data_IF_305013127351
#
_entry.id   IF_305013127351
#
_cell.length_a   1.000
_cell.length_b   1.000
_cell.length_c   1.000
_cell.angle_alpha   90.00
_cell.angle_beta   90.00
_cell.angle_gamma   90.00
#
_symmetry.space_group_name_H-M   'P 1'
#
loop_
_entity.id
_entity.type
_entity.pdbx_description
1 polymer ?
#
# COMPACT_ATOMS: atom_id res chain seq x y z
N UNK A 1 -17.90 -27.45 6.60
CA UNK A 1 -16.99 -27.73 4.94
C UNK A 1 -16.91 -26.46 4.13
N UNK A 2 -17.77 -25.41 3.95
CA UNK A 2 -17.26 -24.49 3.12
C UNK A 2 -16.42 -23.59 3.29
N UNK A 3 -15.77 -23.65 4.85
CA UNK A 3 -13.80 -22.74 4.92
C UNK A 3 -13.09 -23.62 4.26
N UNK A 4 -13.53 -25.20 4.45
CA UNK A 4 -11.94 -25.72 3.95
C UNK A 4 -11.55 -26.13 2.56
N UNK A 5 -12.98 -25.71 1.62
CA UNK A 5 -12.92 -25.10 -0.09
C UNK A 5 -12.59 -23.99 -0.15
N UNK A 6 -12.81 -22.11 0.60
CA UNK A 6 -11.98 -21.39 0.57
C UNK A 6 -10.54 -21.45 0.78
N UNK A 7 -10.19 -21.84 1.77
CA UNK A 7 -9.06 -22.14 2.26
C UNK A 7 -7.83 -22.78 0.76
N UNK A 8 -8.29 -23.80 0.65
CA UNK A 8 -8.27 -24.83 -0.65
C UNK A 8 -7.54 -23.72 -1.39
N UNK A 9 -8.70 -23.28 -2.40
CA UNK A 9 -8.43 -21.84 -3.18
C UNK A 9 -7.63 -21.13 -2.94
N UNK A 10 -7.61 -20.39 -1.82
CA UNK A 10 -6.46 -19.19 -1.38
C UNK A 10 -5.40 -19.48 -1.58
N UNK A 11 -4.54 -21.06 -1.61
CA UNK A 11 -3.57 -21.94 -1.52
C UNK A 11 -3.31 -21.79 -2.62
N UNK A 12 -4.24 -22.28 -3.78
CA UNK A 12 -3.98 -22.53 -5.40
C UNK A 12 -3.86 -21.14 -6.19
N UNK A 13 -4.18 -20.01 -5.63
CA UNK A 13 -4.04 -18.56 -6.02
C UNK A 13 -2.85 -17.94 -5.42
N UNK A 14 -2.16 -18.39 -4.40
CA UNK A 14 -0.81 -17.91 -3.91
C UNK A 14 0.09 -18.87 -5.09
N UNK A 15 -0.26 -20.02 -5.13
CA UNK A 15 0.87 -20.96 -5.97
C UNK A 15 0.84 -20.11 -7.52
N UNK A 16 -0.02 -19.93 -7.68
CA UNK A 16 -0.30 -19.37 -9.13
C UNK A 16 0.59 -17.82 -9.26
N UNK A 17 -0.33 -16.90 -8.66
CA UNK A 17 0.95 -15.83 -8.00
C UNK A 17 2.08 -15.97 -8.01
N UNK A 18 2.65 -16.67 -7.17
CA UNK A 18 4.17 -17.19 -7.61
C UNK A 18 4.84 -17.61 -8.51
N UNK A 19 3.83 -18.37 -9.41
CA UNK A 19 4.11 -18.53 -10.89
C UNK A 19 4.63 -16.94 -11.90
N UNK A 20 3.26 -16.55 -11.72
CA UNK A 20 3.62 -14.95 -12.58
C UNK A 20 4.66 -14.41 -11.76
N UNK A 21 4.88 -14.26 -10.39
CA UNK A 21 6.48 -13.51 -9.87
C UNK A 21 7.52 -14.19 -10.61
N UNK A 22 7.66 -15.36 -11.03
CA UNK A 22 8.69 -16.10 -11.47
C UNK A 22 9.05 -15.88 -13.10
N UNK A 23 7.40 -15.66 -13.61
CA UNK A 23 7.62 -15.27 -14.96
C UNK A 23 8.08 -13.47 -15.45
N UNK A 24 7.45 -13.03 -14.41
CA UNK A 24 7.97 -11.57 -14.15
C UNK A 24 9.34 -11.29 -14.45
N UNK A 25 10.05 -12.14 -13.41
CA UNK A 25 11.22 -11.52 -12.76
C UNK A 25 12.25 -12.44 -14.22
N UNK A 26 11.84 -13.37 -14.51
CA UNK A 26 12.54 -13.52 -15.65
C UNK A 26 12.60 -12.69 -17.17
N UNK A 27 11.54 -12.18 -17.49
CA UNK A 27 11.03 -10.73 -18.34
C UNK A 27 11.85 -9.30 -17.99
N UNK A 28 11.84 -9.11 -16.75
CA UNK A 28 12.64 -7.90 -16.03
C UNK A 28 14.48 -8.49 -15.82
N UNK A 29 14.64 -10.13 -15.70
CA UNK A 29 16.10 -9.83 -15.73
C UNK A 29 16.53 -9.61 -17.24
N UNK A 30 15.84 -10.37 -18.06
CA UNK A 30 15.91 -10.24 -19.76
C UNK A 30 15.87 -8.94 -20.49
N UNK A 31 15.01 -7.74 -20.05
CA UNK A 31 15.24 -6.49 -20.00
C UNK A 31 15.98 -5.39 -19.50
N UNK A 32 16.75 -5.88 -17.96
CA UNK A 32 17.13 -4.83 -17.69
C UNK A 32 18.93 -5.20 -17.82
N UNK A 33 19.58 -5.83 -18.94
CA UNK A 33 20.88 -6.97 -18.97
C UNK A 33 21.45 -5.92 -18.96
N UNK A 34 22.96 -6.16 -18.97
CA UNK A 34 23.64 -4.81 -19.51
C UNK A 34 23.44 -4.15 -21.00
N UNK A 35 23.27 -2.88 -21.49
CA UNK A 35 23.22 -3.03 -22.60
C UNK A 35 21.59 -2.55 -23.23
N UNK A 36 20.99 -3.70 -22.16
CA UNK A 36 19.37 -3.86 -22.25
C UNK A 36 18.91 -2.01 -22.43
N UNK A 37 17.57 -2.03 -23.16
CA UNK A 37 16.47 -0.98 -23.34
C UNK A 37 16.35 -0.68 -21.85
N UNK A 38 15.80 -1.82 -20.70
CA UNK A 38 15.34 -1.72 -19.49
C UNK A 38 13.86 -1.77 -19.72
N UNK A 39 12.95 -1.10 -18.57
CA UNK A 39 11.11 -1.34 -18.71
C UNK A 39 10.62 -0.35 -19.66
N UNK A 40 11.66 1.01 -19.46
CA UNK A 40 10.99 2.30 -20.29
C UNK A 40 11.61 2.49 -21.14
N UNK A 41 12.97 2.52 -21.49
CA UNK A 41 13.62 3.07 -21.70
C UNK A 41 13.76 2.71 -23.76
N UNK A 42 14.53 3.83 -24.82
CA UNK A 42 14.07 3.90 -26.00
C UNK A 42 14.52 3.20 -26.73
N UNK A 43 13.66 2.66 -27.80
CA UNK A 43 14.01 1.62 -28.60
C UNK A 43 14.81 1.86 -30.06
N UNK A 44 14.84 3.43 -30.16
CA UNK A 44 15.29 4.14 -31.40
C UNK A 44 16.76 4.75 -30.93
N UNK A 45 17.18 5.03 -32.06
CA UNK A 45 18.78 5.75 -31.85
C UNK A 45 18.48 6.96 -31.85
N UNK A 46 19.36 8.04 -32.18
CA UNK A 46 19.16 9.67 -32.19
C UNK A 46 18.64 10.49 -33.44
N UNK A 47 19.28 9.07 -34.54
CA UNK A 47 18.72 9.63 -35.90
C UNK A 47 16.82 8.96 -36.03
N UNK A 48 16.17 8.25 -35.23
CA UNK A 48 14.77 7.67 -35.62
C UNK A 48 14.52 6.64 -35.98
N UNK A 49 15.94 5.41 -36.07
CA UNK A 49 15.91 4.40 -36.59
C UNK A 49 15.89 3.06 -35.36
N UNK A 50 14.92 2.44 -35.94
CA UNK A 50 15.10 0.90 -34.26
C UNK A 50 16.66 0.84 -34.31
N UNK A 51 17.00 0.43 -32.93
CA UNK A 51 18.47 0.53 -32.40
C UNK A 51 18.77 -0.89 -33.15
N UNK A 52 20.37 -1.04 -33.86
CA UNK A 52 20.96 -2.44 -34.26
C UNK A 52 21.16 -3.27 -33.02
N UNK A 53 21.40 -2.38 -31.56
CA UNK A 53 22.05 -3.33 -31.00
C UNK A 53 21.18 -4.10 -29.98
N UNK A 54 19.91 -3.88 -30.31
CA UNK A 54 18.87 -4.89 -29.80
C UNK A 54 17.89 -5.25 -30.58
N UNK A 55 17.52 -6.98 -30.39
CA UNK A 55 16.26 -7.33 -30.81
C UNK A 55 14.78 -6.15 -30.26
N UNK A 56 14.22 -5.48 -31.09
CA UNK A 56 13.14 -4.20 -30.47
C UNK A 56 11.71 -5.37 -30.74
N UNK A 57 12.06 -6.09 -31.60
CA UNK A 57 10.45 -6.94 -31.79
C UNK A 57 10.30 -7.87 -29.93
N UNK A 58 11.90 -8.36 -30.19
CA UNK A 58 11.67 -9.39 -28.50
C UNK A 58 11.63 -8.60 -27.56
N UNK A 59 12.16 -7.22 -27.80
CA UNK A 59 12.20 -6.34 -26.44
C UNK A 59 10.53 -5.95 -26.28
N UNK A 60 9.49 -5.65 -27.30
CA UNK A 60 8.63 -4.82 -27.21
C UNK A 60 7.43 -5.80 -26.81
N UNK A 61 7.79 -7.32 -27.49
CA UNK A 61 7.10 -8.26 -26.81
C UNK A 61 7.15 -8.75 -25.12
N UNK A 62 8.29 -8.79 -24.81
CA UNK A 62 8.55 -8.91 -23.26
C UNK A 62 8.10 -7.38 -22.50
N UNK A 63 8.20 -6.30 -22.86
CA UNK A 63 7.66 -5.13 -22.09
C UNK A 63 5.67 -5.73 -22.24
N UNK A 64 5.42 -5.91 -23.28
CA UNK A 64 3.82 -6.20 -23.36
C UNK A 64 3.42 -7.43 -22.74
N UNK A 65 4.26 -8.43 -22.39
CA UNK A 65 3.73 -9.44 -21.65
C UNK A 65 4.39 -9.44 -20.35
N UNK A 66 5.17 -8.50 -19.68
CA UNK A 66 5.26 -8.19 -18.99
C UNK A 66 4.09 -7.26 -18.20
N UNK A 67 3.53 -6.10 -19.06
CA UNK A 67 1.92 -5.65 -18.24
C UNK A 67 1.26 -6.34 -18.30
N UNK A 68 0.87 -7.48 -19.41
CA UNK A 68 -0.25 -8.39 -19.26
C UNK A 68 -0.20 -8.88 -17.55
N UNK A 69 1.13 -9.34 -17.14
CA UNK A 69 1.58 -10.80 -16.18
C UNK A 69 1.49 -9.62 -14.89
N UNK A 70 1.66 -7.94 -14.88
CA UNK A 70 1.41 -7.21 -14.13
C UNK A 70 -0.01 -6.79 -13.26
N UNK A 71 -0.94 -7.22 -14.52
CA UNK A 71 -2.16 -6.86 -14.58
C UNK A 71 -3.12 -8.12 -14.01
N UNK A 72 -2.77 -9.42 -13.90
CA UNK A 72 -2.57 -10.43 -14.16
C UNK A 72 -2.63 -10.83 -12.27
N UNK A 73 -1.51 -10.59 -12.14
CA UNK A 73 -0.66 -10.49 -10.56
C UNK A 73 -1.53 -9.82 -9.37
N UNK A 74 -2.15 -8.54 -10.03
CA UNK A 74 -3.09 -7.36 -9.78
C UNK A 74 -4.49 -7.97 -9.33
N UNK A 75 -4.96 -9.01 -10.22
CA UNK A 75 -5.94 -9.46 -9.95
C UNK A 75 -6.55 -10.51 -9.34
N UNK A 76 -4.89 -11.57 -9.57
CA UNK A 76 -5.09 -12.33 -8.28
C UNK A 76 -4.83 -12.14 -7.08
N UNK A 77 -3.92 -11.05 -6.76
CA UNK A 77 -3.53 -10.56 -5.55
C UNK A 77 -5.06 -9.99 -4.23
N UNK A 78 -5.73 -9.27 -5.34
CA UNK A 78 -6.71 -8.73 -4.65
C UNK A 78 -8.08 -10.03 -4.34
N UNK A 79 -7.50 -11.46 -5.24
CA UNK A 79 -8.56 -12.11 -5.02
C UNK A 79 -8.60 -12.80 -3.93
N UNK A 80 -7.19 -12.98 -3.46
CA UNK A 80 -6.27 -13.73 -2.14
C UNK A 80 -7.01 -13.00 -0.98
N UNK A 81 -6.92 -11.37 -1.38
CA UNK A 81 -7.06 -10.74 -0.07
C UNK A 81 -8.26 -11.22 0.42
N UNK A 82 -9.59 -10.83 -0.81
CA UNK A 82 -10.69 -11.32 -0.46
C UNK A 82 -11.00 -12.55 -0.02
N UNK A 83 -11.25 -13.40 -0.40
CA UNK A 83 -10.50 -14.76 0.14
C UNK A 83 -10.09 -15.16 1.36
N UNK A 84 -8.88 -14.44 2.11
CA UNK A 84 -8.50 -14.34 3.40
C UNK A 84 -9.23 -13.61 4.42
N UNK A 85 -10.39 -12.20 3.91
CA UNK A 85 -10.98 -11.96 4.73
C UNK A 85 -12.50 -12.86 5.07
N UNK A 86 -12.87 -13.53 3.86
CA UNK A 86 -13.93 -14.25 3.73
C UNK A 86 -13.27 -15.63 5.12
N UNK A 87 -12.44 -16.49 4.83
CA UNK A 87 -12.07 -16.95 6.21
C UNK A 87 -12.08 -16.54 7.30
N UNK A 88 -11.62 -15.14 7.34
CA UNK A 88 -11.63 -14.59 8.70
C UNK A 88 -12.51 -14.12 9.19
N UNK A 89 -13.66 -13.90 8.68
CA UNK A 89 -15.07 -13.08 9.11
C UNK A 89 -15.59 -14.53 9.05
N UNK A 90 -15.62 -15.31 8.30
CA UNK A 90 -16.82 -17.25 8.90
C UNK A 90 -16.29 -17.41 10.31
N UNK A 91 -14.61 -17.59 10.56
CA UNK A 91 -14.36 -17.40 11.95
C UNK A 91 -14.56 -16.91 13.25
N UNK A 92 -15.01 -15.74 12.84
CA UNK A 92 -15.61 -14.49 13.56
C UNK A 92 -16.75 -14.44 14.07
N UNK A 93 -17.58 -15.24 13.09
CA UNK A 93 -19.42 -15.35 13.28
C UNK A 93 -19.32 -16.39 14.56
N UNK A 94 -19.73 -15.90 15.54
CA UNK A 94 -20.24 -16.44 16.90
C UNK A 94 -21.08 -17.35 16.91
N UNK A 95 -20.51 -18.81 16.97
CA UNK A 95 -21.95 -19.85 16.99
C UNK A 95 -23.01 -19.36 18.46
N UNK A 96 -23.95 -18.36 17.86
CA UNK A 96 -25.15 -17.95 18.40
C UNK A 96 -26.21 -18.59 18.45
N UNK A 97 -26.86 -19.93 19.04
CA UNK A 97 -27.70 -20.52 19.37
C UNK A 97 -27.67 -19.91 20.63
N UNK A 98 -28.90 -19.07 20.48
CA UNK A 98 -29.72 -18.72 21.63
C UNK A 98 -30.38 -17.36 22.48
N UNK A 99 -31.26 -17.02 21.64
CA UNK A 99 -32.70 -16.23 22.32
C UNK A 99 -32.73 -14.48 22.71
N UNK A 100 -33.38 -13.78 22.16
CA UNK A 100 -34.17 -12.77 22.44
C UNK A 100 -33.71 -11.43 21.70
N UNK A 101 -34.70 -11.28 20.86
CA UNK A 101 -35.65 -10.21 20.37
C UNK A 101 -35.68 -9.34 20.66
N UNK A 102 -36.52 -8.56 19.47
CA UNK A 102 -36.58 -6.69 19.52
C UNK A 102 -35.81 -5.63 19.07
N UNK A 103 -35.66 -5.27 17.67
CA UNK A 103 -35.57 -3.85 17.29
C UNK A 103 -35.39 -3.45 16.02
N UNK A 104 -36.00 -3.61 15.44
CA UNK A 104 -36.78 -2.89 13.59
C UNK A 104 -35.99 -1.60 13.73
N UNK A 105 -35.05 -0.92 12.49
CA UNK A 105 -35.40 -0.20 11.65
C UNK A 105 -35.02 -0.66 10.31
N UNK A 106 -35.53 -1.20 9.36
CA UNK A 106 -35.53 -1.46 7.96
C UNK A 106 -36.10 0.11 7.00
N UNK A 107 -35.62 0.36 6.03
CA UNK A 107 -36.15 0.84 5.17
C UNK A 107 -35.04 2.37 4.54
N UNK A 108 -34.53 2.69 3.37
CA UNK A 108 -34.26 1.81 2.09
C UNK A 108 -33.53 3.04 0.77
N UNK A 109 -32.73 2.69 0.22
CA UNK A 109 -32.44 3.10 -0.94
C UNK A 109 -31.99 4.49 -0.98
N UNK A 110 -31.08 5.31 -1.57
CA UNK A 110 -30.24 6.04 -2.96
C UNK A 110 -29.43 5.50 -3.30
N UNK A 111 -29.89 5.09 -4.61
CA UNK A 111 -28.96 4.54 -5.61
C UNK A 111 -28.68 6.02 -6.54
N UNK A 112 -27.31 6.67 -6.81
CA UNK A 112 -27.03 6.84 -8.25
C UNK A 112 -25.66 7.81 -7.67
N UNK A 113 -25.02 7.53 -9.20
CA UNK A 113 -23.65 7.62 -9.73
C UNK A 113 -23.58 8.87 -10.62
N UNK A 114 -22.67 9.09 -11.08
CA UNK A 114 -22.03 9.36 -12.27
C UNK A 114 -21.69 11.00 -11.78
N UNK A 115 -20.42 11.76 -11.85
CA UNK A 115 -19.86 12.25 -12.78
C UNK A 115 -18.37 12.55 -12.55
N UNK A 116 -17.45 11.99 -13.27
CA UNK A 116 -16.15 12.24 -13.99
C UNK A 116 -15.44 13.95 -13.21
N UNK A 117 -14.50 13.73 -12.86
CA UNK A 117 -13.46 14.21 -13.72
C UNK A 117 -11.60 13.46 -13.31
N UNK A 118 -11.30 12.68 -13.23
CA UNK A 118 -10.31 12.95 -14.27
C UNK A 118 -8.66 13.63 -13.64
N UNK A 119 -8.05 12.74 -13.34
CA UNK A 119 -6.94 12.97 -13.78
C UNK A 119 -5.74 12.01 -11.44
N UNK A 120 -5.24 11.23 -12.85
CA UNK A 120 -3.55 10.48 -11.73
C UNK A 120 -3.86 10.66 -10.47
N UNK A 121 -3.36 9.68 -9.44
CA UNK A 121 -2.10 9.29 -9.29
C UNK A 121 -2.55 7.77 -9.19
N UNK A 122 -1.87 6.88 -9.73
CA UNK A 122 -1.19 5.61 -9.55
C UNK A 122 -0.06 5.20 -8.99
N UNK A 123 0.09 5.59 -7.57
CA UNK A 123 1.10 5.55 -6.73
C UNK A 123 0.96 5.52 -5.41
N UNK A 124 0.50 3.86 -4.88
CA UNK A 124 1.40 3.54 -3.63
C UNK A 124 1.42 2.25 -3.33
N UNK A 125 0.33 1.21 -3.67
CA UNK A 125 0.18 -0.27 -3.67
C UNK A 125 1.71 -0.94 -3.36
N UNK A 126 2.43 -0.74 -2.89
CA UNK A 126 3.35 -0.80 -2.11
C UNK A 126 3.23 -2.04 -0.74
N UNK A 127 3.15 -2.99 -0.49
CA UNK A 127 3.04 -3.47 0.61
C UNK A 127 3.79 -2.66 1.23
N UNK A 128 2.23 -1.52 2.34
CA UNK A 128 2.90 -1.16 3.24
C UNK A 128 3.10 -1.18 4.60
N UNK A 129 4.31 -1.62 4.71
CA UNK A 129 4.89 -2.31 5.80
C UNK A 129 5.21 -1.45 6.73
N UNK A 130 4.60 -0.86 8.02
CA UNK A 130 4.97 -0.23 9.04
C UNK A 130 6.57 0.15 9.21
N UNK A 131 7.06 0.64 9.79
CA UNK A 131 8.51 1.00 9.66
C UNK A 131 8.43 1.79 11.46
N UNK A 132 7.37 2.09 11.56
CA UNK A 132 7.45 2.77 13.54
C UNK A 132 6.06 2.84 14.16
N UNK A 133 6.24 2.38 15.18
CA UNK A 133 5.02 2.80 16.37
C UNK A 133 5.24 3.84 16.87
N UNK A 134 4.27 4.31 17.42
CA UNK A 134 4.12 5.31 18.13
C UNK A 134 3.65 5.00 19.55
N UNK A 135 4.86 5.03 20.44
CA UNK A 135 5.09 4.13 22.05
C UNK A 135 5.01 5.37 22.93
N UNK A 136 4.91 6.59 22.77
CA UNK A 136 4.39 7.61 23.79
C UNK A 136 4.12 8.79 23.07
N UNK A 137 3.10 9.63 23.20
CA UNK A 137 2.23 10.74 23.20
C UNK A 137 2.20 11.95 24.04
N UNK A 138 2.67 13.28 24.40
CA UNK A 138 2.89 13.92 25.07
C UNK A 138 1.27 14.66 25.16
N UNK A 139 0.81 14.75 26.60
CA UNK A 139 -0.66 15.31 26.65
C UNK A 139 -0.42 16.84 26.16
N UNK A 140 -1.77 17.80 25.17
CA UNK A 140 -1.49 18.50 24.37
C UNK A 140 -0.10 19.22 23.36
N UNK A 141 0.10 17.85 23.32
CA UNK A 141 1.24 17.80 21.82
C UNK A 141 0.51 18.06 20.69
N UNK A 142 1.14 18.50 19.59
CA UNK A 142 0.04 18.28 18.22
C UNK A 142 -0.15 17.02 17.71
N UNK A 143 0.67 16.14 17.87
CA UNK A 143 0.53 14.67 17.47
C UNK A 143 -0.77 14.28 18.28
N UNK A 144 -1.21 14.83 19.84
CA UNK A 144 -2.47 14.44 20.21
C UNK A 144 -3.23 15.49 19.73
N UNK A 145 -3.19 16.24 19.74
CA UNK A 145 -4.91 17.29 18.81
C UNK A 145 -4.99 16.52 17.48
N UNK A 146 -3.77 16.56 16.31
CA UNK A 146 -4.30 15.95 15.11
C UNK A 146 -4.64 14.51 15.23
N UNK A 147 -4.95 14.26 16.09
CA UNK A 147 -5.87 12.55 15.95
C UNK A 147 -4.89 11.46 16.11
N UNK A 148 -3.80 11.53 16.19
CA UNK A 148 -2.67 10.01 16.23
C UNK A 148 -2.96 9.60 17.42
N UNK A 149 -2.96 7.69 17.99
CA UNK A 149 -2.79 7.40 19.13
C UNK A 149 -1.80 6.42 19.63
N UNK A 150 -1.83 6.39 20.37
CA UNK A 150 -0.75 5.57 21.37
C UNK A 150 -0.63 4.15 20.40
N UNK A 151 0.42 2.94 19.58
CA UNK A 151 -0.12 2.25 19.59
C UNK A 151 -0.24 2.25 17.55
N UNK A 152 -0.39 3.42 17.11
CA UNK A 152 -0.47 3.69 16.19
C UNK A 152 0.65 3.54 15.01
N UNK A 153 1.07 2.00 13.80
CA UNK A 153 1.84 1.92 13.35
C UNK A 153 2.12 2.94 12.07
N UNK A 154 3.45 3.53 11.92
CA UNK A 154 3.40 4.95 10.89
C UNK A 154 3.77 3.70 9.46
N UNK A 155 3.14 3.95 8.15
CA UNK A 155 3.44 3.15 7.10
C UNK A 155 3.82 4.27 6.03
N UNK A 156 3.36 5.62 6.33
CA UNK A 156 3.84 6.75 4.97
C UNK A 156 3.47 8.04 5.76
N UNK A 157 4.76 8.77 6.14
CA UNK A 157 5.08 10.34 6.41
C UNK A 157 5.35 11.17 5.48
N UNK A 158 4.20 12.15 4.73
CA UNK A 158 4.50 12.81 3.57
C UNK A 158 4.77 12.03 2.81
N UNK A 159 5.55 13.17 1.65
CA UNK A 159 6.14 12.78 0.78
C UNK A 159 6.78 11.62 0.63
N UNK A 160 7.32 10.97 1.33
CA UNK A 160 9.17 10.28 1.69
C UNK A 160 8.18 8.45 1.58
N UNK A 161 9.12 7.89 0.37
CA UNK A 161 9.05 6.49 0.63
C UNK A 161 9.94 6.18 1.10
N UNK A 162 9.46 4.88 2.02
CA UNK A 162 10.53 4.44 2.98
C UNK A 162 11.45 3.34 1.94
N UNK A 163 12.38 3.40 1.99
CA UNK A 163 13.64 2.89 1.61
C UNK A 163 14.44 1.96 2.63
N UNK A 164 14.67 0.58 2.02
CA UNK A 164 15.56 0.04 3.02
C UNK A 164 16.78 -0.11 3.25
N UNK A 165 17.12 0.65 4.58
CA UNK A 165 18.65 0.85 5.01
C UNK A 165 18.46 2.24 5.58
N UNK A 166 17.50 2.93 5.28
CA UNK A 166 17.56 4.13 6.40
C UNK A 166 17.08 4.31 7.42
N UNK A 167 17.83 5.97 8.49
CA UNK A 167 16.79 5.61 9.58
C UNK A 167 16.09 5.94 9.43
N UNK A 168 14.66 6.12 9.56
CA UNK A 168 13.43 6.42 9.60
C UNK A 168 13.14 7.81 10.50
N UNK A 169 13.83 6.99 12.02
CA UNK A 169 13.68 8.71 12.40
C UNK A 169 13.72 9.87 12.21
N UNK A 170 15.08 9.59 11.41
CA UNK A 170 15.85 11.01 11.33
C UNK A 170 15.21 11.35 9.93
N UNK A 171 14.62 10.65 9.28
CA UNK A 171 13.58 11.55 8.04
C UNK A 171 12.66 11.86 8.41
N UNK A 172 11.89 11.16 9.36
CA UNK A 172 10.42 11.89 9.98
C UNK A 172 10.89 13.35 11.18
N UNK A 173 12.06 13.25 10.65
CA UNK A 173 12.34 14.43 12.34
C UNK A 173 12.49 15.79 10.94
N UNK A 174 13.65 15.04 10.23
CA UNK A 174 13.72 16.18 8.90
C UNK A 174 12.56 16.55 8.20
N UNK A 175 11.84 15.84 7.67
CA UNK A 175 10.37 16.13 7.02
C UNK A 175 9.61 16.94 8.17
N UNK A 176 9.43 16.58 9.08
CA UNK A 176 8.73 17.34 10.35
C UNK A 176 9.26 18.68 10.53
N UNK A 177 10.53 19.03 10.54
CA UNK A 177 11.22 20.31 10.47
C UNK A 177 10.97 21.39 8.84
N UNK A 178 11.07 20.57 7.91
CA UNK A 178 11.26 21.18 6.73
C UNK A 178 9.43 21.59 6.15
N UNK A 179 8.57 20.96 7.05
CA UNK A 179 7.20 21.10 7.22
C UNK A 179 6.25 21.52 8.28
N UNK A 180 7.30 22.26 8.66
CA UNK A 180 7.30 23.49 10.02
C UNK A 180 5.77 23.89 9.71
N UNK A 181 4.57 24.28 10.71
CA UNK A 181 3.40 24.74 10.30
C UNK A 181 2.57 24.44 9.19
N UNK A 182 3.45 23.01 8.72
CA UNK A 182 2.30 22.64 7.55
C UNK A 182 1.49 21.19 7.42
N UNK A 183 0.52 21.32 7.33
CA UNK A 183 -0.11 19.65 7.19
C UNK A 183 0.58 19.19 6.54
N UNK A 184 1.28 18.03 7.11
CA UNK A 184 1.80 16.31 6.50
C UNK A 184 0.73 15.44 6.56
N UNK A 185 0.95 14.83 5.31
CA UNK A 185 -0.20 13.62 5.42
C UNK A 185 0.55 12.64 5.78
N UNK A 186 -0.43 11.58 6.86
CA UNK A 186 0.72 10.52 7.43
C UNK A 186 -0.32 9.40 7.35
N UNK A 187 0.13 8.22 6.95
CA UNK A 187 -0.72 7.02 7.05
C UNK A 187 -0.29 6.42 8.18
N UNK A 188 -1.37 5.88 8.83
CA UNK A 188 -1.03 4.54 10.18
C UNK A 188 -1.85 3.80 9.65
N UNK A 189 -1.36 2.85 10.26
CA UNK A 189 -2.08 1.40 10.76
C UNK A 189 -2.84 1.41 11.64
N UNK A 190 -4.02 0.92 12.54
CA UNK A 190 -4.88 1.32 13.76
C UNK A 190 -5.28 0.22 13.53
N UNK A 191 -5.22 -0.94 14.63
CA UNK A 191 -6.05 -1.79 14.74
C UNK A 191 -6.04 -2.74 13.40
N UNK A 192 -4.88 -2.96 12.54
CA UNK A 192 -5.14 -3.44 11.35
C UNK A 192 -5.76 -2.97 9.53
N UNK A 193 -5.96 -1.75 10.11
CA UNK A 193 -6.74 -0.90 9.68
C UNK A 193 -5.90 0.47 8.61
N UNK A 194 -5.48 0.67 7.85
CA UNK A 194 -5.47 1.60 7.38
C UNK A 194 -5.90 3.43 7.51
N UNK A 195 -5.66 4.08 8.04
CA UNK A 195 -6.34 5.34 8.53
C UNK A 195 -5.21 6.27 8.11
N UNK A 196 -5.63 7.52 7.36
CA UNK A 196 -4.80 8.85 6.56
C UNK A 196 -5.78 9.58 8.00
N UNK A 197 -4.06 10.24 8.41
CA UNK A 197 -4.02 11.37 9.33
C UNK A 197 -3.00 12.47 9.05
N UNK A 198 -3.75 13.55 9.14
CA UNK A 198 -3.04 14.81 9.00
C UNK A 198 -2.43 15.13 10.04
N UNK A 199 -0.76 15.41 10.04
CA UNK A 199 -0.26 16.16 11.18
C UNK A 199 0.82 17.15 11.09
N UNK A 200 0.61 18.36 11.95
CA UNK A 200 0.94 19.62 11.54
C UNK A 200 2.33 19.32 12.85
N UNK A 201 3.17 19.78 12.37
CA UNK A 201 4.58 20.14 12.87
C UNK A 201 4.86 21.41 13.47
N UNK A 202 4.36 21.34 14.76
CA UNK A 202 4.35 22.71 15.19
C UNK A 202 5.46 23.22 16.63
N UNK A 203 5.54 24.21 17.13
CA UNK A 203 6.38 24.31 18.06
C UNK A 203 5.41 24.28 18.98
N UNK A 204 5.49 23.35 20.43
CA UNK A 204 4.48 23.28 21.48
C UNK A 204 5.60 23.81 22.70
N UNK A 205 4.66 23.44 23.73
CA UNK A 205 5.21 23.28 25.39
C UNK A 205 6.66 22.23 25.73
N UNK A 206 6.93 21.29 24.57
CA UNK A 206 7.64 20.12 24.80
C UNK A 206 8.58 19.79 24.10
N UNK A 207 8.95 19.02 23.89
CA UNK A 207 10.44 18.90 23.07
C UNK A 207 10.04 18.47 21.49
N UNK A 208 10.63 19.71 20.66
CA UNK A 208 10.49 19.00 18.91
C UNK A 208 9.33 19.45 18.91
N UNK A 209 8.50 18.83 17.56
CA UNK A 209 7.45 19.77 16.57
C UNK A 209 6.18 19.11 16.67
N UNK A 210 6.18 18.02 17.48
CA UNK A 210 5.05 16.74 17.13
C UNK A 210 4.40 16.13 18.57
N UNK A 211 5.60 16.43 19.51
CA UNK A 211 5.43 15.64 21.17
C UNK A 211 5.24 14.34 20.79
N UNK A 212 5.62 13.24 19.77
CA UNK A 212 5.15 11.86 20.08
C UNK A 212 6.59 11.26 19.82
N UNK A 213 6.68 9.58 20.56
CA UNK A 213 8.29 9.11 20.69
C UNK A 213 7.65 8.07 19.62
N UNK A 214 8.84 7.93 18.35
CA UNK A 214 8.61 6.81 17.77
C UNK A 214 9.68 6.00 18.00
N UNK A 215 9.08 4.78 17.76
CA UNK A 215 9.35 3.31 18.03
C UNK A 215 9.79 2.37 16.94
N UNK A 216 10.96 2.31 15.95
CA UNK A 216 11.27 1.66 14.66
C UNK A 216 10.78 -0.09 15.49
N UNK A 217 10.02 -0.70 13.86
CA UNK A 217 9.95 -2.24 14.00
C UNK A 217 10.87 -2.95 13.32
#
# INVERSE_FOLDING_TARGET
MAGANVKAETVKLMEKRGLIESEMNVLVQRLTQPGGPGLSGNLVDSEGFPRTDIDVAGVRADRHRLAELRNDHKVITKKIEESIELLHSARLAPKSSGFGDSGNNETSSSLNPSSDNAAAMDVDAFISIPFAVIDEIADASPTAEDGVQLGDQIVKFGDMLYQAGENPLQKLASEAQANQDKAVSVVVLRQGSPINLTVTPRPWEGRGLLGCSFRVL
#
